data_IF_061028395438
#
_entry.id   IF_061028395438
#
_cell.length_a   1.000
_cell.length_b   1.000
_cell.length_c   1.000
_cell.angle_alpha   90.00
_cell.angle_beta   90.00
_cell.angle_gamma   90.00
#
_symmetry.space_group_name_H-M   'P 1'
#
loop_
_entity.id
_entity.type
_entity.pdbx_description
1 polymer ?
#
# COMPACT_ATOMS: atom_id res chain seq x y z
N UNK A 1 17.82 -6.86 -11.00
CA UNK A 1 16.21 -7.24 -9.79
C UNK A 1 16.65 -8.85 -9.74
N UNK A 2 15.91 -9.17 -8.07
CA UNK A 2 16.07 -10.75 -8.25
C UNK A 2 14.80 -11.25 -8.02
N UNK A 3 14.63 -11.87 -9.23
CA UNK A 3 12.82 -12.78 -9.03
C UNK A 3 12.66 -13.05 -7.89
N UNK A 4 11.07 -13.47 -7.39
CA UNK A 4 10.90 -14.07 -6.18
C UNK A 4 9.58 -14.18 -6.17
N UNK A 5 9.22 -15.45 -6.24
CA UNK A 5 7.67 -15.81 -6.16
C UNK A 5 6.75 -15.48 -4.77
N UNK A 6 5.65 -15.51 -4.79
CA UNK A 6 4.76 -15.05 -3.67
C UNK A 6 3.71 -15.36 -3.55
N UNK A 7 2.90 -16.23 -2.85
CA UNK A 7 1.07 -16.77 -2.39
C UNK A 7 0.45 -15.22 -3.15
N UNK A 8 -0.36 -15.77 -4.14
CA UNK A 8 -1.38 -15.05 -4.69
C UNK A 8 -2.81 -15.31 -3.56
N UNK A 9 -3.91 -14.10 -3.81
CA UNK A 9 -4.98 -14.12 -3.69
C UNK A 9 -6.11 -14.22 -4.83
N UNK A 10 -5.07 -13.90 -5.92
CA UNK A 10 -5.81 -13.54 -7.42
C UNK A 10 -6.21 -15.43 -8.44
N UNK A 11 -6.81 -15.22 -9.33
CA UNK A 11 -6.48 -16.55 -9.89
C UNK A 11 -5.22 -17.53 -10.45
N UNK A 12 -4.29 -17.01 -10.30
CA UNK A 12 -3.14 -17.34 -10.14
C UNK A 12 -2.99 -18.00 -8.64
N UNK A 13 -2.31 -19.01 -8.50
CA UNK A 13 -1.58 -18.93 -6.93
C UNK A 13 -0.44 -18.38 -6.33
N UNK A 14 0.13 -17.77 -7.35
CA UNK A 14 1.29 -17.33 -7.13
C UNK A 14 1.80 -16.24 -8.30
N UNK A 15 2.99 -15.03 -7.60
CA UNK A 15 2.83 -14.04 -8.54
C UNK A 15 4.33 -13.63 -8.16
N UNK A 16 5.38 -13.24 -9.36
CA UNK A 16 6.62 -13.63 -9.57
C UNK A 16 7.00 -11.80 -9.35
N UNK A 17 7.67 -11.42 -8.34
CA UNK A 17 8.14 -9.99 -8.19
C UNK A 17 9.39 -9.47 -8.17
N UNK A 18 9.59 -8.72 -8.66
CA UNK A 18 10.77 -8.71 -9.06
C UNK A 18 12.06 -7.36 -7.70
N UNK A 19 12.49 -7.88 -7.13
CA UNK A 19 12.95 -6.70 -6.09
C UNK A 19 14.76 -6.01 -6.66
N UNK A 20 14.65 -5.37 -6.15
CA UNK A 20 16.14 -4.42 -6.37
C UNK A 20 16.52 -4.03 -5.19
N UNK A 21 17.40 -4.79 -4.47
CA UNK A 21 18.12 -3.96 -3.07
C UNK A 21 18.98 -3.00 -3.45
N UNK A 22 19.91 -2.72 -4.67
CA UNK A 22 20.77 -1.75 -4.95
C UNK A 22 19.65 -0.44 -5.29
N UNK A 23 18.74 -0.43 -5.70
CA UNK A 23 17.50 0.47 -5.54
C UNK A 23 16.55 0.77 -4.29
N UNK A 24 16.47 -0.28 -3.75
CA UNK A 24 15.37 -0.67 -2.59
C UNK A 24 14.24 -0.42 -3.18
N UNK A 25 13.76 -1.08 -3.97
CA UNK A 25 12.52 -1.02 -4.53
C UNK A 25 12.08 -2.46 -5.05
N UNK A 26 10.97 -2.20 -5.87
CA UNK A 26 10.05 -3.59 -5.96
C UNK A 26 9.71 -2.97 -7.44
N UNK A 27 9.76 -3.99 -8.52
CA UNK A 27 8.78 -3.87 -9.48
C UNK A 27 7.48 -4.56 -9.80
N UNK A 28 6.34 -4.55 -9.73
CA UNK A 28 5.40 -4.89 -9.97
C UNK A 28 4.91 -4.82 -11.00
N UNK A 29 4.24 -5.73 -11.34
CA UNK A 29 3.35 -5.78 -12.78
C UNK A 29 1.87 -6.05 -12.24
N UNK A 30 1.06 -5.82 -13.71
CA UNK A 30 -0.16 -5.03 -13.14
C UNK A 30 -1.11 -5.73 -12.26
N UNK A 31 -1.48 -4.85 -11.06
CA UNK A 31 -1.88 -5.34 -10.09
C UNK A 31 -1.66 -6.49 -8.97
N UNK A 32 -0.29 -7.31 -9.05
CA UNK A 32 0.49 -7.94 -8.56
C UNK A 32 0.45 -7.71 -6.98
N UNK A 33 0.30 -6.39 -6.54
CA UNK A 33 0.67 -5.79 -5.10
C UNK A 33 -0.68 -6.06 -4.41
N UNK A 34 -2.15 -6.11 -5.65
CA UNK A 34 -3.50 -6.13 -4.67
C UNK A 34 -3.64 -7.67 -4.51
N UNK A 35 -2.52 -8.68 -5.76
CA UNK A 35 -3.14 -10.08 -5.23
C UNK A 35 -1.88 -10.77 -4.03
N UNK A 36 -1.27 -9.93 -3.48
CA UNK A 36 -0.20 -10.33 -2.06
C UNK A 36 -1.09 -11.02 -1.41
N UNK A 37 -0.93 -12.21 -1.11
CA UNK A 37 -1.76 -12.66 0.63
C UNK A 37 -1.03 -12.02 1.92
N UNK A 38 -1.40 -11.99 2.59
CA UNK A 38 -0.98 -11.93 3.82
C UNK A 38 -0.15 -12.07 4.23
N UNK A 39 0.29 -13.44 4.54
CA UNK A 39 1.65 -14.33 4.63
C UNK A 39 2.60 -13.39 3.75
N UNK A 40 2.27 -13.38 2.41
CA UNK A 40 3.23 -12.67 1.39
C UNK A 40 3.85 -11.30 1.39
N UNK A 41 2.92 -10.80 1.97
CA UNK A 41 3.00 -9.48 3.01
C UNK A 41 4.69 -9.55 3.88
N UNK A 42 4.05 -10.49 4.85
CA UNK A 42 5.14 -10.94 5.93
C UNK A 42 6.44 -11.15 5.31
N UNK A 43 6.57 -11.63 4.63
CA UNK A 43 7.85 -12.57 3.47
C UNK A 43 8.82 -11.57 3.10
N UNK A 44 7.77 -10.62 2.29
CA UNK A 44 8.26 -9.77 1.50
C UNK A 44 8.82 -8.59 2.66
N UNK A 45 8.21 -8.20 3.42
CA UNK A 45 8.56 -7.55 4.79
C UNK A 45 10.41 -8.07 5.15
N UNK A 46 10.15 -9.42 5.34
CA UNK A 46 11.21 -9.93 5.90
C UNK A 46 12.51 -10.00 4.97
N UNK A 47 11.88 -10.19 3.27
CA UNK A 47 13.40 -10.13 2.41
C UNK A 47 13.66 -8.94 2.98
N UNK A 48 12.84 -7.90 2.57
CA UNK A 48 13.48 -6.25 2.55
C UNK A 48 14.74 -5.93 4.24
N UNK A 49 13.82 -6.66 5.24
CA UNK A 49 14.72 -6.11 6.56
C UNK A 49 16.04 -7.30 6.64
N UNK A 50 15.95 -8.26 5.92
CA UNK A 50 17.47 -9.30 5.92
C UNK A 50 18.35 -8.45 5.15
N UNK A 51 18.17 -7.79 4.06
CA UNK A 51 19.68 -7.04 3.21
C UNK A 51 20.26 -5.99 4.23
N UNK A 52 21.39 -5.76 4.36
CA UNK A 52 21.65 -4.68 5.63
C UNK A 52 21.53 -3.34 4.71
N UNK A 53 21.26 -2.39 5.26
CA UNK A 53 20.79 -1.05 4.28
C UNK A 53 22.69 -0.87 3.90
N UNK A 54 22.63 -1.08 2.45
CA UNK A 54 23.61 -0.57 2.14
C UNK A 54 23.03 0.83 1.30
N UNK A 55 23.84 1.92 1.21
CA UNK A 55 23.38 3.11 0.97
C UNK A 55 22.77 2.78 -0.56
N UNK A 56 20.78 3.32 -0.67
CA UNK A 56 20.55 3.28 -1.57
C UNK A 56 21.33 3.71 -2.65
N UNK A 57 20.88 3.22 -4.67
CA UNK A 57 21.44 3.56 -5.21
C UNK A 57 20.59 4.58 -6.18
N UNK A 58 21.06 5.30 -6.36
CA UNK A 58 19.94 6.80 -6.88
C UNK A 58 19.88 5.95 -8.21
N UNK A 59 18.26 6.46 -8.25
CA UNK A 59 17.63 5.61 -9.50
C UNK A 59 18.08 6.38 -11.06
N UNK A 60 18.21 5.95 -11.85
CA UNK A 60 18.67 6.98 -12.95
C UNK A 60 17.50 7.65 -13.50
N UNK A 61 17.52 9.02 -14.14
CA UNK A 61 16.99 10.10 -14.27
C UNK A 61 17.06 10.04 -16.00
N UNK A 62 16.21 9.82 -16.63
CA UNK A 62 14.85 9.39 -16.22
C UNK A 62 14.87 7.86 -16.05
N UNK A 63 13.91 6.97 -14.92
CA UNK A 63 13.85 5.82 -14.72
C UNK A 63 13.17 5.17 -15.75
N UNK A 64 13.41 3.98 -16.09
CA UNK A 64 12.67 3.51 -17.17
C UNK A 64 12.32 1.90 -16.96
N UNK A 65 10.36 1.76 -17.55
CA UNK A 65 10.23 0.37 -18.04
C UNK A 65 11.06 -0.27 -18.13
N UNK A 66 11.37 -2.09 -17.59
CA UNK A 66 11.73 -2.65 -17.79
C UNK A 66 11.47 -3.60 -19.70
N UNK A 67 9.96 -3.34 -19.54
CA UNK A 67 9.28 -3.49 -20.94
C UNK A 67 9.59 -2.94 -21.73
N UNK A 68 8.88 -1.46 -21.66
CA UNK A 68 9.11 -1.13 -22.98
C UNK A 68 10.17 0.27 -23.36
N UNK A 69 10.56 0.02 -21.98
CA UNK A 69 12.12 0.97 -22.21
C UNK A 69 11.47 3.10 -22.39
N UNK A 70 10.26 3.00 -22.07
CA UNK A 70 9.51 4.01 -22.08
C UNK A 70 10.30 4.92 -20.47
N UNK A 71 10.23 6.26 -20.27
CA UNK A 71 10.12 6.71 -18.81
C UNK A 71 9.10 6.62 -18.37
N UNK A 72 9.05 6.13 -16.75
CA UNK A 72 8.35 6.09 -15.84
C UNK A 72 7.84 7.67 -15.44
N UNK A 73 6.31 7.31 -14.73
CA UNK A 73 6.08 8.89 -14.50
C UNK A 73 6.03 8.42 -12.83
N UNK A 74 6.12 9.47 -11.98
CA UNK A 74 5.86 9.68 -11.11
C UNK A 74 4.19 9.94 -10.72
N UNK A 75 3.86 8.93 -9.91
CA UNK A 75 2.17 8.74 -9.97
C UNK A 75 1.91 8.85 -8.05
N UNK A 76 1.08 9.25 -7.75
CA UNK A 76 0.85 9.41 -6.06
C UNK A 76 -0.99 8.55 -6.48
N UNK A 77 -1.25 8.24 -5.11
CA UNK A 77 -1.90 7.29 -4.90
C UNK A 77 -2.23 7.29 -3.03
N UNK A 78 -3.53 6.65 -3.12
CA UNK A 78 -4.17 7.04 -1.73
C UNK A 78 -4.17 5.57 -1.29
N UNK A 79 -3.59 4.77 -0.56
CA UNK A 79 -4.01 4.03 0.32
C UNK A 79 -4.63 3.94 1.78
N UNK A 80 -5.88 3.99 1.81
CA UNK A 80 -6.88 4.41 2.89
C UNK A 80 -6.78 6.43 3.19
N UNK A 81 -6.34 6.38 4.38
CA UNK A 81 -5.53 7.83 4.37
C UNK A 81 -4.52 8.39 3.76
N UNK A 82 -3.49 6.96 3.45
CA UNK A 82 -1.75 7.60 3.34
C UNK A 82 -1.59 7.51 2.00
N UNK A 83 -1.06 8.77 1.72
CA UNK A 83 -0.37 9.17 0.40
C UNK A 83 0.38 8.32 0.10
N UNK A 84 0.69 7.85 -1.33
CA UNK A 84 1.67 6.41 -1.69
C UNK A 84 2.36 7.51 -2.60
N UNK A 85 3.37 6.77 -3.12
CA UNK A 85 4.03 7.38 -4.52
C UNK A 85 4.87 6.00 -5.12
N UNK A 86 4.88 5.95 -6.31
CA UNK A 86 5.58 5.34 -7.15
C UNK A 86 5.72 5.66 -8.78
N UNK A 87 6.79 4.97 -9.47
CA UNK A 87 6.67 5.46 -10.73
C UNK A 87 5.60 4.47 -11.76
N UNK A 88 5.02 4.60 -12.67
CA UNK A 88 4.25 3.95 -13.28
C UNK A 88 4.81 3.87 -14.49
N UNK A 89 4.58 2.96 -15.55
CA UNK A 89 4.65 2.46 -17.33
C UNK A 89 3.51 3.27 -17.24
N UNK A 90 3.29 4.48 -18.04
CA UNK A 90 1.76 4.72 -19.00
C UNK A 90 1.26 3.93 -19.83
N UNK A 91 2.23 2.72 -20.37
CA UNK A 91 1.79 1.68 -21.09
C UNK A 91 1.47 0.38 -20.37
N UNK A 92 1.15 0.64 -19.39
CA UNK A 92 0.06 -0.14 -18.64
C UNK A 92 0.87 -1.50 -18.00
N UNK A 93 2.67 -1.72 -17.96
CA UNK A 93 3.44 -3.01 -18.28
C UNK A 93 3.57 -2.91 -16.31
N UNK A 94 3.47 -2.13 -15.56
CA UNK A 94 3.51 -2.10 -14.23
C UNK A 94 3.95 -0.42 -13.61
N UNK A 95 4.22 -0.70 -12.09
CA UNK A 95 5.20 0.20 -11.51
C UNK A 95 5.89 -0.15 -10.56
N UNK A 96 6.94 0.91 -10.22
CA UNK A 96 8.11 0.44 -9.51
C UNK A 96 8.03 1.80 -8.14
N UNK A 97 7.60 0.46 -7.05
CA UNK A 97 7.69 1.16 -5.91
C UNK A 97 8.83 0.62 -4.79
N UNK A 98 9.21 1.79 -4.27
CA UNK A 98 10.15 1.88 -3.43
C UNK A 98 9.60 1.22 -2.61
N UNK A 99 10.56 0.33 -1.63
CA UNK A 99 10.44 -0.20 0.00
C UNK A 99 9.79 0.38 0.61
N UNK A 100 9.95 1.76 1.29
CA UNK A 100 9.58 2.43 1.94
C UNK A 100 7.94 2.76 1.56
N UNK A 101 7.50 3.16 0.13
CA UNK A 101 6.32 3.21 -0.37
C UNK A 101 5.92 1.78 0.03
N UNK A 102 6.10 0.68 -0.30
CA UNK A 102 5.33 -0.71 -0.06
C UNK A 102 5.30 -0.42 2.03
N UNK A 103 6.37 -0.06 2.77
CA UNK A 103 6.32 -0.19 4.07
C UNK A 103 5.34 0.62 4.58
N UNK A 104 4.97 2.20 4.01
CA UNK A 104 4.00 2.57 4.03
C UNK A 104 2.69 2.61 3.65
N UNK A 105 2.50 1.69 2.43
CA UNK A 105 0.96 1.15 1.91
C UNK A 105 0.55 0.19 2.92
N UNK A 106 1.44 -0.68 3.29
CA UNK A 106 1.40 -1.94 4.44
C UNK A 106 1.58 -1.42 5.49
N UNK A 107 1.33 -0.07 6.24
CA UNK A 107 1.23 0.27 7.49
C UNK A 107 2.32 0.01 8.71
N UNK A 108 3.71 -0.07 8.16
CA UNK A 108 4.48 -0.70 9.22
C UNK A 108 5.38 0.74 9.62
N UNK A 109 5.19 1.96 8.59
CA UNK A 109 5.78 2.91 9.05
C UNK A 109 5.20 4.11 9.35
N UNK A 110 5.31 4.64 10.34
CA UNK A 110 4.44 5.86 10.97
C UNK A 110 5.46 7.50 10.56
N UNK A 111 4.72 8.62 10.66
CA UNK A 111 5.35 9.59 10.61
C UNK A 111 6.00 10.08 12.29
N UNK A 112 7.45 10.75 12.11
CA UNK A 112 8.25 11.04 13.29
C UNK A 112 7.38 11.98 14.25
N UNK A 113 7.04 11.73 15.41
CA UNK A 113 6.77 12.50 16.50
C UNK A 113 7.36 14.15 16.70
N UNK A 114 6.64 15.06 17.07
CA UNK A 114 7.75 16.23 17.50
C UNK A 114 8.88 16.16 18.13
N UNK A 115 9.28 15.04 19.16
CA UNK A 115 10.09 15.13 19.85
C UNK A 115 11.22 14.31 19.03
N UNK A 116 10.72 13.23 18.29
CA UNK A 116 11.62 12.40 17.40
C UNK A 116 12.17 13.26 16.74
N UNK A 117 11.33 14.19 15.92
CA UNK A 117 12.01 15.48 15.16
C UNK A 117 13.30 15.70 15.84
N UNK A 118 12.75 16.41 16.51
CA UNK A 118 14.00 17.80 18.00
C UNK A 118 15.10 16.59 17.90
N UNK A 119 15.47 15.69 17.88
CA UNK A 119 15.98 14.56 18.50
C UNK A 119 16.89 14.28 17.53
N UNK A 120 16.48 13.63 16.33
CA UNK A 120 16.66 13.89 15.08
C UNK A 120 17.61 14.92 14.89
N UNK A 121 17.22 15.97 14.26
CA UNK A 121 17.45 17.30 14.14
C UNK A 121 18.68 17.51 14.97
N UNK A 122 18.93 17.33 15.88
CA UNK A 122 20.31 17.52 16.78
C UNK A 122 21.34 16.39 16.50
N UNK A 123 21.18 15.30 15.66
CA UNK A 123 22.50 14.51 15.29
C UNK A 123 22.12 14.63 13.27
N UNK A 124 21.62 14.71 12.72
CA UNK A 124 21.43 14.48 11.49
C UNK A 124 20.99 16.24 11.10
N UNK A 125 21.64 16.68 10.26
CA UNK A 125 20.72 17.92 9.35
C UNK A 125 20.41 17.88 8.10
N UNK A 126 20.53 17.15 7.32
CA UNK A 126 20.16 16.61 6.29
C UNK A 126 19.66 14.90 5.66
N UNK A 127 18.83 14.76 5.43
CA UNK A 127 18.17 13.53 5.04
C UNK A 127 17.86 13.42 3.33
N UNK A 128 17.67 12.26 2.73
CA UNK A 128 17.08 11.68 1.64
C UNK A 128 15.55 11.50 1.85
N UNK A 129 14.70 12.08 0.88
CA UNK A 129 13.41 12.03 0.99
C UNK A 129 13.00 10.56 0.52
N UNK A 130 12.19 10.04 1.60
CA UNK A 130 12.05 8.33 0.94
C UNK A 130 10.92 8.05 -0.22
N UNK A 131 10.33 9.52 -0.38
CA UNK A 131 9.52 9.29 -1.75
C UNK A 131 9.84 9.68 -3.33
N UNK A 132 10.60 11.01 -2.63
CA UNK A 132 11.47 11.03 -4.53
C UNK A 132 12.66 11.56 -4.35
N UNK A 133 13.09 11.15 -3.49
CA UNK A 133 14.83 11.04 -3.24
C UNK A 133 15.65 12.53 -2.94
N UNK A 134 14.45 13.59 -2.89
CA UNK A 134 15.38 14.46 -2.75
C UNK A 134 15.66 15.03 -1.59
N UNK A 135 16.87 16.19 -1.34
CA UNK A 135 17.62 16.55 0.04
C UNK A 135 16.06 16.96 0.52
N UNK A 136 16.38 16.53 1.91
CA UNK A 136 16.00 17.64 3.16
C UNK A 136 16.87 18.28 4.02
N UNK A 137 16.23 19.81 4.50
CA UNK A 137 17.23 20.22 5.08
C UNK A 137 16.23 20.31 6.42
N UNK A 138 16.10 19.55 7.59
CA UNK A 138 15.90 19.11 8.69
C UNK A 138 16.21 20.26 9.74
N UNK A 139 16.84 21.60 9.74
CA UNK A 139 17.09 23.08 10.18
C UNK A 139 15.46 23.04 9.78
N UNK A 140 14.92 23.54 8.99
CA UNK A 140 13.98 23.87 8.05
C UNK A 140 13.02 23.53 8.29
N UNK A 141 12.82 22.09 7.50
CA UNK A 141 11.62 21.35 7.33
C UNK A 141 11.20 20.18 8.11
N UNK A 142 10.20 19.99 8.15
CA UNK A 142 9.20 19.16 8.59
C UNK A 142 9.02 17.69 7.86
N UNK A 143 8.86 18.10 6.26
CA UNK A 143 8.67 17.30 5.61
C UNK A 143 9.02 17.64 4.25
N UNK A 144 8.88 16.74 2.97
CA UNK A 144 9.67 17.09 1.76
C UNK A 144 9.00 18.16 1.27
N UNK A 145 10.26 19.53 0.67
CA UNK A 145 9.61 20.69 0.46
C UNK A 145 9.15 20.21 -1.20
N UNK A 146 9.73 19.23 -1.56
CA UNK A 146 8.54 18.68 -3.21
C UNK A 146 7.62 17.67 -3.14
N UNK A 147 7.78 16.99 -3.20
CA UNK A 147 6.52 16.38 -3.08
C UNK A 147 6.07 16.00 -1.59
N UNK A 148 5.99 16.91 -0.46
CA UNK A 148 5.11 17.15 0.92
C UNK A 148 4.69 15.55 1.37
N UNK A 149 6.20 14.40 1.02
CA UNK A 149 5.98 13.27 2.16
C UNK A 149 6.89 13.57 3.83
N UNK A 150 5.90 13.10 4.88
CA UNK A 150 6.10 13.49 5.99
C UNK A 150 7.74 12.72 5.72
N UNK A 151 8.61 13.44 7.39
CA UNK A 151 9.89 12.00 7.68
C UNK A 151 9.16 11.56 8.35
N UNK A 152 9.49 9.80 7.92
CA UNK A 152 8.70 8.40 8.72
C UNK A 152 9.77 7.89 9.31
N UNK A 153 9.35 6.76 10.19
CA UNK A 153 10.39 5.75 10.86
C UNK A 153 9.55 4.55 10.72
N UNK A 154 10.24 3.63 10.90
CA UNK A 154 9.94 1.75 10.96
C UNK A 154 9.56 1.76 12.58
N UNK A 155 8.24 1.94 12.81
CA UNK A 155 7.99 2.16 14.14
C UNK A 155 7.85 0.51 15.23
N UNK A 156 8.43 0.18 16.02
CA UNK A 156 8.57 -1.16 16.48
C UNK A 156 6.94 -1.67 16.62
N UNK A 157 6.16 -0.64 16.99
CA UNK A 157 4.76 -0.56 17.76
C UNK A 157 3.27 -0.87 16.24
N UNK A 158 4.08 -0.08 15.70
CA UNK A 158 3.38 -0.06 13.99
C UNK A 158 3.26 -1.43 13.65
N UNK A 159 4.89 -2.28 13.58
CA UNK A 159 5.63 -3.36 13.07
C UNK A 159 4.65 -4.36 13.59
N UNK A 160 4.78 -4.48 14.72
CA UNK A 160 4.06 -5.71 15.34
C UNK A 160 2.76 -5.85 15.48
N UNK A 161 1.52 -4.44 15.61
CA UNK A 161 0.73 -4.44 15.07
C UNK A 161 -0.16 -5.12 13.95
N UNK A 162 1.05 -4.74 12.73
CA UNK A 162 0.64 -5.05 11.58
C UNK A 162 1.01 -5.99 11.17
N UNK A 163 2.10 -6.72 11.96
CA UNK A 163 2.39 -8.52 11.39
C UNK A 163 1.19 -9.18 12.25
N UNK A 164 0.91 -8.55 13.58
CA UNK A 164 -0.42 -9.21 14.45
C UNK A 164 -1.29 -9.61 13.48
N UNK A 165 -1.82 -8.58 12.59
CA UNK A 165 -3.09 -8.44 11.92
C UNK A 165 -2.72 -9.15 10.78
N UNK A 166 -1.80 -8.80 9.90
CA UNK A 166 -1.54 -9.88 8.57
C UNK A 166 -1.57 -11.51 9.15
N UNK A 167 -0.66 -11.85 10.24
CA UNK A 167 -0.97 -13.26 10.86
C UNK A 167 -2.37 -13.96 11.10
N UNK A 168 -3.14 -12.77 11.62
CA UNK A 168 -4.47 -13.18 11.79
C UNK A 168 -5.09 -13.63 10.87
N UNK A 169 -5.28 -12.49 9.37
CA UNK A 169 -5.61 -12.52 8.03
C UNK A 169 -5.18 -13.73 7.70
N UNK A 170 -3.94 -13.73 7.69
CA UNK A 170 -3.36 -15.41 6.98
C UNK A 170 -4.06 -16.42 7.63
N UNK A 171 -4.01 -17.02 9.43
CA UNK A 171 -5.09 -17.73 9.50
C UNK A 171 -6.28 -18.39 9.09
N UNK A 172 -7.08 -17.09 9.30
CA UNK A 172 -8.25 -16.92 8.82
C UNK A 172 -8.21 -17.51 7.49
N UNK A 173 -7.56 -16.69 6.35
CA UNK A 173 -7.44 -17.50 5.02
C UNK A 173 -7.03 -19.12 4.98
N UNK A 174 -6.26 -19.18 5.82
CA UNK A 174 -6.35 -21.19 5.73
C UNK A 174 -7.22 -22.03 6.57
N UNK A 175 -8.16 -20.77 7.21
CA UNK A 175 -9.17 -21.94 7.71
C UNK A 175 -10.02 -22.42 6.71
N UNK A 176 -9.99 -23.98 6.49
CA UNK A 176 -11.36 -24.62 5.65
C UNK A 176 -12.36 -24.00 5.99
N UNK A 177 -12.85 -23.45 4.95
CA UNK A 177 -14.09 -23.31 4.84
C UNK A 177 -15.36 -24.42 4.50
N UNK A 178 -16.43 -24.54 6.19
CA UNK A 178 -17.43 -25.47 6.32
C UNK A 178 -18.21 -24.75 5.06
N UNK A 179 -18.66 -26.09 4.07
CA UNK A 179 -19.39 -25.65 3.11
C UNK A 179 -20.85 -25.25 3.47
N UNK A 180 -21.03 -26.90 4.62
CA UNK A 180 -22.85 -26.27 5.76
C UNK A 180 -22.81 -25.10 6.04
N UNK A 181 -21.60 -24.26 7.13
CA UNK A 181 -21.79 -23.47 7.94
C UNK A 181 -22.10 -22.23 7.11
N UNK A 182 -21.12 -22.28 5.93
CA UNK A 182 -20.77 -21.16 4.74
C UNK A 182 -22.37 -20.73 4.36
N UNK A 183 -23.27 -22.42 3.78
CA UNK A 183 -24.58 -22.16 3.00
C UNK A 183 -25.52 -21.39 4.40
N UNK A 184 -25.73 -22.08 5.56
CA UNK A 184 -25.95 -21.60 6.53
C UNK A 184 -26.08 -19.73 6.83
N UNK A 185 -25.13 -19.46 6.84
CA UNK A 185 -24.38 -18.24 6.82
C UNK A 185 -25.37 -17.23 5.30
N UNK A 186 -24.69 -17.84 4.49
CA UNK A 186 -26.18 -17.27 3.19
C UNK A 186 -27.67 -16.84 3.53
N UNK A 187 -28.05 -17.85 4.09
CA UNK A 187 -29.31 -18.20 4.29
C UNK A 187 -29.93 -16.93 5.48
N UNK A 188 -28.49 -17.41 6.44
CA UNK A 188 -29.11 -16.39 7.29
C UNK A 188 -29.38 -14.77 7.25
N UNK A 189 -27.95 -14.39 6.27
CA UNK A 189 -28.60 -13.37 5.80
C UNK A 189 -29.13 -12.39 4.60
N UNK A 190 -29.60 -13.60 4.32
CA UNK A 190 -31.07 -13.44 3.37
C UNK A 190 -32.05 -13.45 4.37
N UNK A 191 -32.49 -13.90 5.59
CA UNK A 191 -33.84 -13.57 6.52
C UNK A 191 -33.45 -12.14 7.17
N UNK A 192 -32.27 -11.63 7.10
CA UNK A 192 -32.12 -10.52 8.17
C UNK A 192 -31.67 -9.26 7.33
N UNK A 193 -32.45 -9.35 6.15
CA UNK A 193 -32.40 -8.64 4.85
C UNK A 193 -33.80 -7.90 5.48
N UNK A 194 -33.86 -6.45 5.93
CA UNK A 194 -34.33 -5.38 6.40
C UNK A 194 -35.68 -5.62 4.94
N UNK A 195 -37.15 -5.91 5.21
CA UNK A 195 -37.88 -6.03 3.77
C UNK A 195 -37.45 -4.55 3.17
N UNK A 196 -37.26 -4.77 1.95
CA UNK A 196 -37.31 -3.41 1.37
C UNK A 196 -38.81 -2.44 1.53
N UNK A 197 -38.13 -0.77 1.78
CA UNK A 197 -39.48 -0.59 2.23
C UNK A 197 -40.24 -0.36 0.78
N UNK A 198 -41.81 -1.14 1.05
CA UNK A 198 -42.59 -0.89 0.05
C UNK A 198 -42.20 0.79 -0.99
N UNK A 199 -42.42 0.35 -2.23
CA UNK A 199 -42.19 1.53 -3.43
C UNK A 199 -43.22 2.54 -3.18
N UNK A 200 -44.28 2.37 -2.34
CA UNK A 200 -45.49 3.54 -2.29
C UNK A 200 -44.80 4.86 -1.22
N UNK A 201 -44.05 4.04 -0.36
CA UNK A 201 -43.55 5.27 0.32
C UNK A 201 -42.20 6.65 -0.45
N UNK A 202 -42.25 6.01 -1.64
CA UNK A 202 -41.08 6.82 -2.27
C UNK A 202 -42.04 7.76 -3.37
N UNK A 203 -43.24 7.46 -3.46
CA UNK A 203 -44.02 8.20 -4.06
C UNK A 203 -44.52 9.51 -3.88
N UNK A 204 -44.91 8.95 -2.10
CA UNK A 204 -44.85 10.18 -0.89
C UNK A 204 -43.94 11.36 -0.86
N UNK A 205 -42.74 10.95 -0.81
CA UNK A 205 -41.68 11.37 -0.58
C UNK A 205 -41.13 12.72 -1.76
N UNK A 206 -41.51 12.08 -3.10
CA UNK A 206 -41.85 12.75 -4.32
C UNK A 206 -42.60 14.03 -4.48
N UNK A 207 -44.01 13.01 -4.15
CA UNK A 207 -45.13 14.53 -4.44
C UNK A 207 -44.80 15.51 -2.94
N UNK A 208 -44.16 15.26 -2.06
CA UNK A 208 -44.42 15.97 -0.79
C UNK A 208 -42.98 17.06 -1.50
N UNK A 209 -41.82 16.75 -1.94
CA UNK A 209 -41.25 17.51 -2.56
C UNK A 209 -41.74 18.57 -3.98
N UNK A 210 -42.67 18.20 -4.53
CA UNK A 210 -43.21 19.32 -5.22
C UNK A 210 -42.08 19.40 -6.72
N UNK A 211 -42.08 18.43 -6.93
CA UNK A 211 -41.03 17.78 -8.18
C UNK A 211 -41.65 17.61 -9.32
N UNK A 212 -42.67 18.46 -10.31
CA UNK A 212 -43.71 18.41 -10.94
C UNK A 212 -42.67 17.96 -12.30
N UNK A 213 -42.89 16.62 -12.92
CA UNK A 213 -41.94 15.87 -14.29
C UNK A 213 -42.49 16.63 -14.92
N UNK A 214 -42.51 17.49 -16.01
CA UNK A 214 -42.96 17.43 -17.73
C UNK A 214 -41.86 16.92 -18.38
#
# INVERSE_FOLDING_TARGET
MVQRTFASRGVAPAVDIDLCFDCQGIWFDNLESAQLTPGAILELFQAIREREATAPRPLKDPCRCPECRSPLTLTHDFHKTTRISYLRCNAGHGRFTPFVQFLREKEFVRPLTPGEMASLRAVVSQVRCSSCGAPIDLSRDAQCSYCHAPIEVLDGDAVAHTIAHLTTEEKARQRPVDPGAAFDALFSAERTRPEAAPLDLLWDVVSLLGATVD
#
